data_IF_658109949863
#
_entry.id   IF_658109949863
#
_cell.length_a   1.000
_cell.length_b   1.000
_cell.length_c   1.000
_cell.angle_alpha   90.00
_cell.angle_beta   90.00
_cell.angle_gamma   90.00
#
_symmetry.space_group_name_H-M   'P 1'
#
loop_
_entity.id
_entity.type
_entity.pdbx_description
1 polymer ?
#
# COMPACT_ATOMS: atom_id res chain seq x y z
N UNK A 1 -13.28 -15.46 0.02
CA UNK A 1 -13.45 -14.60 0.48
C UNK A 1 -14.43 -13.78 0.57
N UNK A 2 -15.26 -13.10 1.61
CA UNK A 2 -16.58 -12.33 1.61
C UNK A 2 -16.64 -11.00 0.83
N UNK A 3 -17.25 -10.77 0.82
CA UNK A 3 -17.37 -8.67 0.57
C UNK A 3 -16.49 -7.78 1.03
N UNK A 4 -16.33 -8.35 2.64
CA UNK A 4 -16.00 -7.36 3.27
C UNK A 4 -14.65 -7.64 3.13
N UNK A 5 -13.96 -8.81 3.16
CA UNK A 5 -12.53 -9.16 3.30
C UNK A 5 -12.17 -8.96 1.64
N UNK A 6 -12.71 -8.69 0.48
CA UNK A 6 -12.36 -8.30 -0.90
C UNK A 6 -12.54 -6.86 -0.54
N UNK A 7 -12.76 -5.99 0.30
CA UNK A 7 -13.30 -4.42 0.18
C UNK A 7 -11.94 -4.15 1.14
N UNK A 8 -11.20 -5.01 2.15
CA UNK A 8 -10.43 -4.44 2.91
C UNK A 8 -8.80 -4.46 1.83
N UNK A 9 -9.27 -5.79 1.01
CA UNK A 9 -7.99 -6.53 0.45
C UNK A 9 -7.65 -5.20 -1.15
N UNK A 10 -9.01 -4.70 -1.53
CA UNK A 10 -9.07 -3.63 -2.61
C UNK A 10 -8.45 -2.41 -1.88
N UNK A 11 -9.06 -1.91 -0.38
CA UNK A 11 -8.22 -1.04 -0.09
C UNK A 11 -6.66 -0.68 0.09
N UNK A 12 -6.35 -1.90 0.55
CA UNK A 12 -4.72 -1.69 0.67
C UNK A 12 -3.81 -2.05 -0.47
N UNK A 13 -4.60 -2.52 -1.39
CA UNK A 13 -3.94 -2.33 -2.59
C UNK A 13 -4.28 -0.98 -3.18
N UNK A 14 -4.86 -0.78 -2.95
CA UNK A 14 -5.30 0.89 -3.41
C UNK A 14 -3.99 2.30 -2.76
N UNK A 15 -4.26 1.38 -1.39
CA UNK A 15 -3.16 2.46 -0.52
C UNK A 15 -1.63 2.58 -1.10
N UNK A 16 -1.33 0.99 -1.32
CA UNK A 16 -0.57 0.63 -1.78
C UNK A 16 -0.05 1.69 -3.18
N UNK A 17 -0.87 1.42 -4.09
CA UNK A 17 -0.33 2.66 -5.72
C UNK A 17 -0.63 3.84 -5.29
N UNK A 18 -1.30 4.11 -4.72
CA UNK A 18 -1.30 5.87 -3.79
C UNK A 18 -0.10 6.38 -3.17
N UNK A 19 0.89 5.15 -2.39
CA UNK A 19 1.92 5.45 -1.66
C UNK A 19 2.71 5.58 -2.84
N UNK A 20 3.22 4.62 -3.92
CA UNK A 20 4.10 5.09 -5.11
C UNK A 20 3.83 6.63 -5.82
N UNK A 21 2.55 6.97 -5.86
CA UNK A 21 1.90 8.25 -7.03
C UNK A 21 2.51 9.62 -5.65
N UNK A 22 2.43 9.54 -4.61
CA UNK A 22 3.02 10.14 -4.06
C UNK A 22 4.31 10.47 -3.85
N UNK A 23 5.03 9.71 -3.82
CA UNK A 23 6.33 9.05 -3.93
C UNK A 23 6.87 9.76 -5.07
N UNK A 24 6.43 9.47 -6.48
CA UNK A 24 6.79 10.39 -7.89
C UNK A 24 6.66 11.65 -7.15
N UNK A 25 5.19 11.92 -6.90
CA UNK A 25 4.92 13.91 -6.65
C UNK A 25 6.28 14.34 -5.46
N UNK A 26 6.49 13.93 -4.50
CA UNK A 26 7.59 14.01 -3.53
C UNK A 26 8.94 14.83 -4.33
N UNK A 27 9.54 13.45 -5.08
CA UNK A 27 10.60 13.09 -5.86
C UNK A 27 10.31 14.91 -6.88
N UNK A 28 9.23 14.85 -7.83
CA UNK A 28 9.16 15.90 -8.61
C UNK A 28 9.17 17.13 -7.99
N UNK A 29 9.10 17.64 -6.45
CA UNK A 29 8.82 18.33 -5.69
C UNK A 29 10.25 18.54 -5.00
N UNK A 30 11.13 18.02 -5.21
CA UNK A 30 12.89 17.60 -4.44
C UNK A 30 12.85 17.85 -3.18
N UNK A 31 11.28 17.44 -2.87
CA UNK A 31 11.00 17.10 -0.97
C UNK A 31 11.80 16.03 0.04
N UNK A 32 13.07 15.48 -0.52
CA UNK A 32 13.58 14.35 -0.15
C UNK A 32 13.61 13.31 1.19
N UNK A 33 12.79 14.08 2.46
CA UNK A 33 12.83 13.95 3.53
C UNK A 33 11.35 13.25 3.48
N UNK A 34 10.46 13.75 2.80
CA UNK A 34 9.04 13.18 2.56
C UNK A 34 9.20 12.32 1.65
N UNK A 35 10.11 12.42 0.37
CA UNK A 35 10.21 10.91 0.00
C UNK A 35 10.71 10.05 0.61
N UNK A 36 11.62 9.95 1.20
CA UNK A 36 12.16 8.91 2.34
C UNK A 36 11.11 8.28 3.11
N UNK A 37 10.38 9.43 3.79
CA UNK A 37 9.16 9.15 4.56
C UNK A 37 8.67 8.45 3.85
N UNK A 38 7.64 8.56 2.30
CA UNK A 38 6.84 7.84 1.65
C UNK A 38 7.04 6.65 0.96
N UNK A 39 8.82 6.11 0.80
CA UNK A 39 9.63 4.98 0.65
C UNK A 39 8.89 3.92 1.97
N UNK A 40 9.38 4.29 3.06
CA UNK A 40 8.97 3.63 3.97
C UNK A 40 7.59 3.34 4.57
N UNK A 41 6.55 4.62 4.16
CA UNK A 41 4.76 4.05 4.20
C UNK A 41 4.84 2.97 2.87
N UNK A 42 5.76 2.87 1.60
CA UNK A 42 5.33 2.15 0.72
C UNK A 42 5.34 0.85 1.26
N UNK A 43 6.37 0.32 1.78
CA UNK A 43 6.91 -0.72 2.29
C UNK A 43 6.05 -1.29 3.40
N UNK A 44 5.72 -0.42 3.88
CA UNK A 44 4.28 -1.08 5.22
C UNK A 44 3.53 -1.22 4.47
N UNK A 45 2.86 -0.33 3.47
CA UNK A 45 1.43 -0.72 2.37
C UNK A 45 1.56 -2.12 1.68
N UNK A 46 2.52 -2.16 1.28
CA UNK A 46 2.93 -3.37 0.44
C UNK A 46 3.02 -4.60 1.12
N UNK A 47 3.60 -4.60 2.68
CA UNK A 47 3.83 -5.87 3.76
C UNK A 47 2.29 -5.98 3.79
N UNK A 48 1.25 -5.05 4.26
CA UNK A 48 0.14 -5.00 4.71
C UNK A 48 -0.87 -5.86 3.86
N UNK A 49 -0.27 -5.17 2.61
CA UNK A 49 -1.17 -5.74 1.64
C UNK A 49 -1.37 -7.51 0.90
N UNK A 50 0.44 -7.53 0.99
CA UNK A 50 0.73 -9.05 0.85
C UNK A 50 0.90 -10.13 1.78
N UNK A 51 0.31 -9.29 3.14
CA UNK A 51 -0.06 -10.68 4.15
C UNK A 51 -1.68 -10.74 4.41
N UNK A 52 -2.35 -9.25 4.14
CA UNK A 52 -3.48 -9.39 4.35
C UNK A 52 -3.82 -10.53 2.63
N UNK A 53 -3.76 -10.19 1.98
CA UNK A 53 -4.17 -10.71 0.26
C UNK A 53 -3.89 -12.72 1.15
N UNK A 54 -2.49 -13.00 1.49
CA UNK A 54 -2.18 -14.63 2.22
C UNK A 54 -2.85 -14.83 2.70
N UNK A 55 -3.39 -13.99 3.86
CA UNK A 55 -4.49 -14.55 4.80
C UNK A 55 -5.57 -14.80 5.04
N UNK A 56 -6.29 -13.55 3.60
CA UNK A 56 -7.55 -14.22 3.14
C UNK A 56 -7.67 -15.32 2.31
N UNK A 57 -6.74 -15.60 1.63
CA UNK A 57 -6.58 -16.37 0.65
C UNK A 57 -6.50 -18.43 1.03
N UNK A 58 -5.49 -18.10 1.90
CA UNK A 58 -5.75 -19.00 2.80
C UNK A 58 -6.60 -19.24 3.58
N UNK A 59 -7.84 -19.00 4.16
CA UNK A 59 -9.40 -19.01 4.36
C UNK A 59 -10.62 -19.75 3.41
N UNK A 60 -10.53 -19.55 2.19
CA UNK A 60 -10.69 -19.59 1.27
C UNK A 60 -10.64 -21.66 0.67
#
# INVERSE_FOLDING_TARGET
MTKQELSAVNMAKFIKAQTLILLDKLNDLDLDERANECEQLHEMAETRYCNLEKQLTKQA
#
